data_IF_876256752101
#
_entry.id   IF_876256752101
#
_cell.length_a   1.000
_cell.length_b   1.000
_cell.length_c   1.000
_cell.angle_alpha   90.00
_cell.angle_beta   90.00
_cell.angle_gamma   90.00
#
_symmetry.space_group_name_H-M   'P 1'
#
loop_
_entity.id
_entity.type
_entity.pdbx_description
1 polymer ?
#
# COMPACT_ATOMS: atom_id res chain seq x y z
N UNK A 1 -4.74 9.32 3.59
CA UNK A 1 -4.27 9.13 2.10
C UNK A 1 -5.39 8.22 1.39
N UNK A 2 -5.07 8.35 0.48
CA UNK A 2 -6.46 7.82 -0.86
C UNK A 2 -5.26 6.43 -1.43
N UNK A 3 -6.36 5.24 -1.52
CA UNK A 3 -5.85 4.01 -2.24
C UNK A 3 -6.37 3.99 -3.36
N UNK A 4 -6.24 3.73 -4.70
CA UNK A 4 -7.02 3.18 -5.54
C UNK A 4 -7.36 1.45 -5.46
N UNK A 5 -8.69 1.55 -5.47
CA UNK A 5 -8.88 -0.57 -5.09
C UNK A 5 -9.58 -0.81 -6.28
N UNK A 6 -8.92 -2.09 -6.83
CA UNK A 6 -10.13 -3.24 -7.61
C UNK A 6 -10.62 -4.27 -6.60
N UNK A 7 -12.01 -4.33 -7.25
CA UNK A 7 -12.34 -5.73 -5.94
C UNK A 7 -13.38 -6.42 -6.75
N UNK A 8 -13.99 -7.47 -6.51
CA UNK A 8 -14.86 -8.00 -6.76
C UNK A 8 -16.27 -8.25 -5.94
N UNK A 9 -17.34 -8.11 -6.77
CA UNK A 9 -18.84 -8.48 -6.44
C UNK A 9 -19.26 -9.46 -6.34
N UNK A 10 -20.65 -10.06 -5.48
CA UNK A 10 -20.90 -11.14 -5.24
C UNK A 10 -21.61 -12.27 -6.57
N UNK A 11 -21.61 -11.03 -7.43
CA UNK A 11 -22.20 -11.39 -8.75
C UNK A 11 -20.86 -12.16 -10.32
N UNK A 12 -19.54 -11.90 -9.71
CA UNK A 12 -18.23 -12.06 -10.29
C UNK A 12 -18.06 -11.06 -10.80
N UNK A 13 -18.78 -9.79 -11.12
CA UNK A 13 -17.88 -8.35 -11.57
C UNK A 13 -16.78 -7.73 -10.94
N UNK A 14 -16.13 -7.06 -11.59
CA UNK A 14 -15.17 -6.33 -11.24
C UNK A 14 -15.13 -4.69 -10.57
N UNK A 15 -14.83 -4.29 -10.10
CA UNK A 15 -14.98 -2.34 -10.12
C UNK A 15 -13.65 -1.75 -9.33
N UNK A 16 -14.02 -0.38 -10.14
CA UNK A 16 -13.02 0.72 -8.97
C UNK A 16 -13.55 1.29 -8.27
N UNK A 17 -13.05 0.98 -6.73
CA UNK A 17 -13.42 2.14 -6.17
C UNK A 17 -12.02 2.97 -5.05
N UNK A 18 -12.36 4.08 -4.20
CA UNK A 18 -11.21 4.49 -3.85
C UNK A 18 -11.41 4.22 -2.03
N UNK A 19 -10.51 3.71 -1.54
CA UNK A 19 -9.83 3.33 0.21
C UNK A 19 -9.22 4.45 0.73
N UNK A 20 -9.77 4.93 1.75
CA UNK A 20 -9.19 6.01 2.84
C UNK A 20 -8.22 5.16 3.67
N UNK A 21 -6.99 5.17 3.69
CA UNK A 21 -6.36 5.22 4.66
C UNK A 21 -5.76 6.05 5.80
N UNK A 22 -6.59 5.90 6.68
CA UNK A 22 -6.42 7.43 7.96
C UNK A 22 -5.16 7.18 8.58
N UNK A 23 -4.98 8.60 8.65
CA UNK A 23 -3.50 8.99 9.28
C UNK A 23 -3.54 9.82 10.57
N UNK A 24 -2.56 9.91 11.59
CA UNK A 24 -2.56 10.67 12.34
C UNK A 24 -1.18 11.63 12.51
N UNK A 25 -1.62 12.81 12.99
CA UNK A 25 0.24 13.83 12.88
C UNK A 25 0.65 13.04 14.14
N UNK A 26 1.81 12.94 14.09
CA UNK A 26 3.15 12.37 14.44
C UNK A 26 4.22 13.24 14.25
N UNK A 27 4.66 13.68 15.64
CA UNK A 27 5.85 14.69 15.65
C UNK A 27 6.97 13.60 16.26
N UNK A 28 7.97 13.04 15.41
CA UNK A 28 8.76 12.29 15.89
C UNK A 28 10.20 13.00 16.36
N UNK A 29 10.19 14.17 16.50
CA UNK A 29 11.52 14.91 17.02
C UNK A 29 10.92 16.18 17.45
N UNK A 30 11.51 16.81 18.78
CA UNK A 30 11.31 18.21 18.87
C UNK A 30 11.28 19.65 17.91
N UNK A 31 12.36 19.35 17.34
CA UNK A 31 12.81 20.18 16.07
C UNK A 31 12.09 20.07 14.66
N UNK A 32 11.56 19.27 14.52
CA UNK A 32 11.14 17.89 13.34
C UNK A 32 9.73 18.76 13.05
N UNK A 33 9.12 18.91 11.66
CA UNK A 33 7.59 18.73 11.37
C UNK A 33 6.85 17.72 11.45
N UNK A 34 5.83 18.04 12.30
CA UNK A 34 5.09 16.59 11.74
C UNK A 34 4.86 15.84 10.61
N UNK A 35 4.94 14.36 11.08
CA UNK A 35 4.69 13.50 10.14
C UNK A 35 2.78 13.54 10.08
N UNK A 36 2.05 12.87 8.91
CA UNK A 36 0.91 12.37 8.69
C UNK A 36 1.35 10.90 8.21
N UNK A 37 1.08 10.20 9.38
CA UNK A 37 1.17 8.73 9.37
C UNK A 37 0.12 7.81 9.39
N UNK A 38 -0.07 6.65 8.91
CA UNK A 38 -1.43 5.96 8.66
C UNK A 38 -0.98 4.47 10.08
N UNK A 39 -1.60 3.85 10.62
CA UNK A 39 -1.57 2.24 11.46
C UNK A 39 -0.61 1.86 10.57
N UNK A 40 0.10 0.38 11.23
CA UNK A 40 0.49 -0.63 10.57
C UNK A 40 -0.35 -1.51 9.99
N UNK A 41 -0.18 -2.09 9.09
CA UNK A 41 -1.12 -3.13 8.28
C UNK A 41 -0.03 -4.51 8.17
N UNK A 42 -0.49 -5.21 8.53
CA UNK A 42 0.47 -6.65 8.73
C UNK A 42 0.38 -7.51 6.93
N UNK A 43 1.47 -7.25 6.49
CA UNK A 43 1.98 -8.07 5.36
C UNK A 43 2.64 -9.23 5.23
N UNK A 44 2.25 -10.56 4.33
CA UNK A 44 2.72 -11.79 4.48
C UNK A 44 4.10 -11.79 3.75
N UNK A 45 4.43 -11.11 2.76
CA UNK A 45 5.53 -10.98 2.03
C UNK A 45 5.74 -9.46 0.97
N UNK A 46 6.84 -9.49 0.06
CA UNK A 46 7.14 -8.36 -0.30
C UNK A 46 8.14 -8.98 -1.69
N UNK A 47 7.69 -8.63 -2.81
CA UNK A 47 7.88 -9.00 -4.13
C UNK A 47 7.96 -7.74 -4.96
N UNK A 48 9.94 -8.01 -5.48
CA UNK A 48 10.23 -6.56 -6.60
C UNK A 48 9.81 -7.45 -7.91
N UNK A 49 9.00 -6.68 -8.99
CA UNK A 49 8.60 -7.14 -10.15
C UNK A 49 9.24 -6.79 -11.23
N UNK A 50 10.05 -6.64 -11.95
CA UNK A 50 10.73 -6.17 -13.33
C UNK A 50 9.20 -6.39 -14.48
N UNK A 51 8.83 -5.40 -14.96
CA UNK A 51 8.09 -5.72 -16.36
C UNK A 51 9.12 -5.54 -17.72
N UNK A 52 9.54 -6.25 -18.52
CA UNK A 52 10.66 -5.86 -19.56
C UNK A 52 9.96 -4.57 -20.04
N UNK A 53 10.44 -4.17 -21.55
CA UNK A 53 10.16 -3.14 -22.17
C UNK A 53 9.20 -3.70 -23.13
N UNK A 54 8.48 -3.16 -24.06
CA UNK A 54 7.29 -4.07 -24.37
C UNK A 54 6.26 -4.95 -23.88
N UNK A 55 6.30 -5.46 -23.09
CA UNK A 55 5.01 -6.14 -22.53
C UNK A 55 4.45 -5.36 -22.01
N UNK A 56 2.79 -5.37 -22.59
CA UNK A 56 1.45 -4.74 -22.93
C UNK A 56 0.76 -5.29 -21.97
N UNK A 57 0.20 -5.65 -22.92
CA UNK A 57 -1.57 -6.27 -22.04
C UNK A 57 -1.12 -7.69 -21.22
N UNK A 58 -2.12 -7.84 -19.99
CA UNK A 58 -2.47 -8.68 -19.91
C UNK A 58 -4.18 -8.75 -19.87
N UNK A 59 -4.58 -10.09 -20.28
CA UNK A 59 -5.94 -10.40 -20.39
C UNK A 59 -6.37 -10.23 -19.08
N UNK A 60 -7.80 -10.44 -18.96
CA UNK A 60 -8.77 -10.82 -17.90
C UNK A 60 -7.98 -12.03 -16.90
N UNK A 61 -7.59 -11.52 -15.77
CA UNK A 61 -7.25 -12.41 -14.57
C UNK A 61 -7.30 -11.68 -13.25
N UNK A 62 -7.50 -12.53 -12.26
CA UNK A 62 -7.72 -12.40 -10.69
C UNK A 62 -6.26 -12.26 -10.02
N UNK A 63 -5.91 -11.67 -9.03
CA UNK A 63 -4.97 -11.70 -8.00
C UNK A 63 -4.95 -13.00 -7.10
N UNK A 64 -4.02 -13.61 -6.94
CA UNK A 64 -3.75 -14.85 -6.05
C UNK A 64 -4.63 -14.67 -4.80
N UNK A 65 -4.22 -13.60 -4.22
CA UNK A 65 -4.50 -13.21 -2.90
C UNK A 65 -4.18 -11.34 -2.81
N UNK A 66 -5.48 -11.26 -1.74
CA UNK A 66 -5.07 -9.37 -1.80
C UNK A 66 -3.75 -8.88 -1.58
N UNK A 67 -3.42 -7.76 -2.58
CA UNK A 67 -1.55 -7.47 -3.02
C UNK A 67 -1.69 -5.76 -2.91
N UNK A 68 -1.40 -5.42 -2.11
CA UNK A 68 -0.80 -3.47 -2.37
C UNK A 68 0.34 -3.34 -3.69
N UNK A 69 -0.03 -2.71 -4.36
CA UNK A 69 0.74 -2.44 -5.50
C UNK A 69 1.49 -1.43 -5.44
N UNK A 70 2.56 -0.96 -5.58
CA UNK A 70 3.29 0.15 -5.89
C UNK A 70 3.96 0.08 -7.34
N UNK A 71 4.27 0.72 -7.90
CA UNK A 71 4.53 1.58 -9.28
C UNK A 71 5.48 2.40 -8.92
N UNK A 72 6.78 1.89 -9.10
CA UNK A 72 8.31 2.79 -9.17
C UNK A 72 8.49 3.26 -10.25
N UNK A 73 8.71 3.32 -11.60
CA UNK A 73 8.36 3.99 -12.22
C UNK A 73 7.30 3.82 -13.63
N UNK A 74 7.21 4.19 -14.95
CA UNK A 74 6.30 3.39 -16.37
C UNK A 74 4.93 3.68 -15.59
N UNK A 75 3.73 3.34 -16.08
CA UNK A 75 2.61 3.38 -15.91
C UNK A 75 2.22 2.36 -16.51
N UNK A 76 0.76 2.26 -15.58
CA UNK A 76 -0.12 0.95 -16.40
C UNK A 76 -1.76 1.42 -16.63
N UNK A 77 -2.48 0.83 -17.26
CA UNK A 77 -3.97 1.36 -17.26
C UNK A 77 -4.53 0.23 -16.83
N UNK A 78 -5.62 -0.24 -15.96
CA UNK A 78 -6.30 -1.64 -15.45
C UNK A 78 -7.66 -1.02 -15.75
N UNK A 79 -8.72 -2.08 -16.29
CA UNK A 79 -9.85 -1.97 -16.90
C UNK A 79 -10.49 -3.03 -15.94
N UNK A 80 -12.17 -2.97 -15.37
CA UNK A 80 -12.49 -3.78 -14.17
C UNK A 80 -13.67 -4.36 -15.46
N UNK A 81 -14.34 -5.19 -15.39
CA UNK A 81 -15.44 -5.83 -15.83
C UNK A 81 -16.24 -4.86 -16.49
N UNK A 82 -17.26 -4.08 -15.61
CA UNK A 82 -18.03 -2.89 -15.48
C UNK A 82 -17.18 -1.98 -16.60
N UNK A 83 -16.76 -2.04 -17.04
CA UNK A 83 -16.00 -1.59 -18.03
C UNK A 83 -15.24 0.00 -18.39
N UNK A 84 -14.96 0.28 -16.68
CA UNK A 84 -14.12 1.31 -16.26
C UNK A 84 -12.59 1.48 -16.43
N UNK A 85 -12.11 2.45 -16.50
CA UNK A 85 -10.19 2.54 -16.90
C UNK A 85 -9.95 2.97 -15.82
N UNK A 86 -8.81 2.79 -15.60
CA UNK A 86 -7.86 3.41 -14.79
C UNK A 86 -6.77 3.57 -14.80
N UNK A 87 -5.99 4.82 -15.18
CA UNK A 87 -4.03 5.38 -15.45
C UNK A 87 -4.12 5.33 -14.13
N UNK A 88 -3.10 4.67 -13.82
CA UNK A 88 -2.12 4.53 -12.80
C UNK A 88 -0.85 4.77 -13.24
N UNK A 89 0.35 6.19 -12.70
CA UNK A 89 1.41 6.61 -13.47
C UNK A 89 2.51 5.87 -12.09
N UNK A 90 3.46 6.35 -12.07
CA UNK A 90 4.79 5.81 -11.02
C UNK A 90 4.14 6.75 -9.68
N UNK A 91 4.86 6.29 -8.85
CA UNK A 91 4.66 7.09 -7.57
C UNK A 91 2.94 6.35 -6.89
N UNK A 92 2.36 6.06 -7.88
CA UNK A 92 0.90 5.46 -7.27
C UNK A 92 0.97 4.28 -6.48
N UNK A 93 -0.21 3.63 -5.55
CA UNK A 93 -0.15 2.08 -5.56
C UNK A 93 -1.75 2.48 -5.37
N UNK A 94 -2.00 0.92 -5.87
CA UNK A 94 -3.13 -0.13 -6.14
C UNK A 94 -3.39 -0.99 -5.21
N UNK A 95 -4.56 -1.25 -4.37
CA UNK A 95 -4.96 -2.45 -3.57
C UNK A 95 -5.85 -3.21 -4.53
N UNK A 96 -5.20 -4.29 -5.04
CA UNK A 96 -5.99 -5.61 -5.65
C UNK A 96 -6.58 -6.63 -4.62
N UNK A 97 -7.91 -6.44 -4.56
CA UNK A 97 -8.95 -7.42 -4.07
C UNK A 97 -9.66 -8.28 -4.61
N UNK A 98 -9.90 -8.13 -5.99
CA UNK A 98 -10.36 -9.21 -7.12
C UNK A 98 -9.60 -10.15 -7.17
N UNK A 99 -9.82 -11.05 -5.86
CA UNK A 99 -9.09 -12.33 -6.05
C UNK A 99 -9.88 -13.99 -6.30
N UNK A 100 -11.23 -13.30 -7.08
CA UNK A 100 -12.22 -14.25 -8.00
C UNK A 100 -13.07 -13.65 -8.80
N UNK A 101 -14.19 -13.58 -9.61
CA UNK A 101 -14.90 -13.46 -10.58
C UNK A 101 -13.89 -13.16 -11.80
N UNK A 102 -14.45 -12.02 -12.55
CA UNK A 102 -13.84 -12.10 -13.81
C UNK A 102 -12.57 -11.17 -13.43
N UNK A 103 -12.11 -10.41 -12.73
CA UNK A 103 -10.90 -9.82 -12.67
C UNK A 103 -10.54 -8.29 -13.27
N UNK A 104 -9.76 -8.12 -13.28
CA UNK A 104 -9.42 -6.90 -14.25
C UNK A 104 -8.38 -6.95 -15.67
N UNK A 105 -8.14 -6.49 -16.08
CA UNK A 105 -6.91 -6.30 -17.75
C UNK A 105 -6.03 -4.98 -17.18
N UNK A 106 -4.71 -5.57 -17.41
CA UNK A 106 -4.28 -4.54 -17.18
C UNK A 106 -2.72 -4.21 -18.36
N UNK A 107 -2.79 -3.04 -19.14
CA UNK A 107 -1.80 -2.78 -20.26
C UNK A 107 -0.96 -1.67 -19.44
N UNK A 108 0.36 -2.13 -19.49
CA UNK A 108 1.62 -1.73 -19.02
C UNK A 108 2.14 -0.43 -20.14
N UNK A 109 2.50 0.39 -20.29
CA UNK A 109 3.18 1.59 -20.51
C UNK A 109 4.65 0.25 -21.61
N UNK A 110 5.13 1.01 -23.05
CA UNK A 110 5.68 0.61 -23.29
C UNK A 110 7.53 0.10 -23.03
N UNK A 111 7.98 1.15 -22.19
CA UNK A 111 9.11 0.69 -21.69
C UNK A 111 8.93 -0.20 -20.62
N UNK A 112 10.34 -0.21 -19.95
CA UNK A 112 10.24 -1.11 -18.51
C UNK A 112 9.69 -0.57 -17.36
N UNK A 113 9.40 -1.54 -16.63
CA UNK A 113 8.62 -0.79 -15.56
C UNK A 113 9.36 -1.21 -14.45
N UNK A 114 9.00 -1.07 -13.12
CA UNK A 114 10.04 -1.56 -11.49
C UNK A 114 8.12 -1.77 -10.72
N UNK A 115 7.61 -2.48 -10.36
CA UNK A 115 6.76 -2.72 -9.78
C UNK A 115 7.12 -3.39 -8.16
N UNK A 116 6.59 -2.65 -6.66
CA UNK A 116 7.24 -3.48 -5.77
C UNK A 116 5.37 -3.81 -5.36
N UNK A 117 4.99 -4.94 -5.26
CA UNK A 117 4.11 -5.98 -4.33
C UNK A 117 3.86 -6.57 -3.13
N UNK A 118 3.08 -6.03 -2.42
CA UNK A 118 3.17 -6.08 -0.74
C UNK A 118 1.96 -7.00 -0.41
N UNK A 119 2.16 -8.22 -0.14
CA UNK A 119 1.03 -8.84 0.22
C UNK A 119 0.42 -8.49 1.50
N UNK A 120 -0.67 -8.34 1.64
CA UNK A 120 -1.80 -7.60 2.57
C UNK A 120 -3.18 -8.76 2.72
N UNK A 121 -2.69 -9.88 3.41
CA UNK A 121 -4.09 -10.75 3.76
C UNK A 121 -5.45 -10.43 4.11
N UNK A 122 -5.15 -9.36 4.93
CA UNK A 122 -6.48 -8.51 5.94
C UNK A 122 -6.82 -7.27 4.76
N UNK A 123 -5.78 -7.12 3.51
CA UNK A 123 -6.76 -5.92 3.27
C UNK A 123 -6.22 -4.19 4.04
N UNK A 124 -6.20 -3.46 3.75
CA UNK A 124 -6.21 -2.00 4.48
C UNK A 124 -7.17 -1.40 5.41
N UNK A 125 -7.84 -1.95 5.78
CA UNK A 125 -9.21 -2.49 6.46
C UNK A 125 -9.01 -2.34 7.80
N UNK A 126 -8.33 -3.55 8.06
CA UNK A 126 -7.89 -3.77 9.09
C UNK A 126 -6.11 -3.62 9.87
N UNK A 127 -6.02 -2.34 10.15
CA UNK A 127 -4.84 -2.21 10.80
C UNK A 127 -4.69 -2.94 11.80
N UNK A 128 -2.88 -3.25 12.27
CA UNK A 128 -2.68 -4.54 13.03
C UNK A 128 -2.82 -4.08 14.31
N UNK A 129 -3.58 -4.45 15.41
CA UNK A 129 -3.50 -4.04 16.69
C UNK A 129 -2.36 -4.36 17.01
N UNK A 130 -1.29 -3.27 17.47
CA UNK A 130 -0.29 -3.14 18.31
C UNK A 130 -0.57 -3.74 19.97
N UNK A 131 -0.35 -4.88 20.08
CA UNK A 131 -0.82 -5.29 21.45
C UNK A 131 0.17 -3.95 22.22
N UNK A 132 -0.89 -3.93 23.41
CA UNK A 132 -0.46 -2.74 24.62
C UNK A 132 0.91 -3.06 24.93
N UNK A 133 1.82 -2.57 24.41
CA UNK A 133 3.64 -2.69 25.04
C UNK A 133 3.28 -1.45 25.59
N UNK A 134 3.73 -1.66 26.96
CA UNK A 134 4.49 -0.84 28.02
C UNK A 134 3.83 0.86 27.94
N UNK A 135 3.03 1.25 28.60
CA UNK A 135 3.19 2.92 29.06
C UNK A 135 4.47 2.81 29.64
N UNK A 136 5.58 3.79 29.27
CA UNK A 136 6.43 3.69 30.17
C UNK A 136 6.06 4.83 30.89
N UNK A 137 6.25 4.54 32.50
CA UNK A 137 5.60 5.34 33.55
C UNK A 137 7.01 6.52 33.33
N UNK A 138 6.77 7.88 32.81
CA UNK A 138 7.58 8.58 33.22
C UNK A 138 7.91 8.81 34.85
N UNK A 139 8.95 8.17 34.80
CA UNK A 139 9.94 8.35 36.47
C UNK A 139 10.37 9.80 36.16
N UNK A 140 9.70 10.80 36.92
CA UNK A 140 10.70 12.22 37.03
C UNK A 140 12.02 11.85 37.76
N UNK A 141 12.97 12.02 37.18
CA UNK A 141 14.05 12.01 37.69
C UNK A 141 14.49 13.39 38.37
N UNK A 142 14.61 13.48 39.36
CA UNK A 142 15.26 15.26 39.70
C UNK A 142 17.13 14.77 39.45
N UNK A 143 17.27 16.29 39.41
CA UNK A 143 18.53 16.93 39.03
C UNK A 143 20.18 15.72 39.49
N UNK A 144 20.46 15.66 38.56
CA UNK A 144 22.01 15.02 39.38
C UNK A 144 23.31 15.56 38.17
N UNK A 145 23.94 16.37 38.58
CA UNK A 145 25.11 16.46 37.44
C UNK A 145 25.82 15.78 37.75
N UNK A 146 26.50 15.41 36.04
CA UNK A 146 28.05 14.87 36.05
C UNK A 146 27.81 14.40 34.62
N UNK A 147 28.81 14.94 33.94
CA UNK A 147 30.28 14.54 32.69
C UNK A 147 29.93 13.60 31.97
N UNK A 148 30.31 14.48 30.26
CA UNK A 148 30.72 14.03 29.57
C UNK A 148 30.89 12.36 29.21
N UNK A 149 30.35 12.00 28.03
CA UNK A 149 31.00 11.16 26.80
C UNK A 149 30.31 11.00 25.50
N UNK A 150 31.11 11.29 24.51
CA UNK A 150 30.92 11.43 23.24
C UNK A 150 30.41 10.16 22.12
N UNK A 151 29.77 9.64 20.88
CA UNK A 151 29.29 9.11 20.26
C UNK A 151 28.15 8.54 19.85
#
# INVERSE_FOLDING_TARGET
MKCLRVYSTADGESHFDEVEIPTTSRQVHPNAAAFEVSAKYAASGIRFTHIPAGARQVDWHTVPGRVLTMRLDGSAEYQTSDGDERRVPAGSFVLFEDVDGKGHKSLHSPEEQTVLWISLPQGLEKPTQLGNGRTVSQTTATSGSGTNAKY
#
